data_IF_026798848340
#
_entry.id   IF_026798848340
#
_cell.length_a   1.000
_cell.length_b   1.000
_cell.length_c   1.000
_cell.angle_alpha   90.00
_cell.angle_beta   90.00
_cell.angle_gamma   90.00
#
_symmetry.space_group_name_H-M   'P 1'
#
loop_
_entity.id
_entity.type
_entity.pdbx_description
1 polymer ?
#
# COMPACT_ATOMS: atom_id res chain seq x y z
N UNK A 1 9.75 18.11 -9.91
CA UNK A 1 8.30 17.96 -9.84
C UNK A 1 7.69 17.09 -9.84
N UNK A 2 6.86 16.57 -8.76
CA UNK A 2 6.23 15.05 -8.73
C UNK A 2 4.64 15.80 -8.77
N UNK A 3 4.02 15.26 -9.45
CA UNK A 3 2.48 15.46 -9.89
C UNK A 3 1.67 14.59 -9.50
N UNK A 4 0.48 15.05 -8.70
CA UNK A 4 0.00 14.58 -7.55
C UNK A 4 -1.11 14.56 -8.45
N UNK A 5 -1.33 12.56 -8.63
CA UNK A 5 -2.40 12.13 -9.41
C UNK A 5 -4.10 11.89 -8.02
N UNK A 6 -3.69 11.70 -7.65
CA UNK A 6 -4.77 11.41 -6.76
C UNK A 6 -4.88 11.07 -5.08
N UNK A 7 -6.05 10.99 -4.03
CA UNK A 7 -5.50 10.37 -3.21
C UNK A 7 -6.67 9.28 -2.83
N UNK A 8 -5.76 8.36 -1.98
CA UNK A 8 -6.47 7.43 -1.81
C UNK A 8 -6.93 6.97 -0.22
N UNK A 9 -7.82 6.39 -0.04
CA UNK A 9 -8.28 6.22 1.12
C UNK A 9 -8.86 4.63 0.94
N UNK A 10 -8.50 3.58 2.08
CA UNK A 10 -9.01 2.02 2.12
C UNK A 10 -8.87 1.83 3.33
N UNK A 11 -9.53 1.21 3.50
CA UNK A 11 -10.16 0.69 4.87
C UNK A 11 -9.44 -0.96 5.19
N UNK A 12 -8.68 -1.09 5.94
CA UNK A 12 -8.15 -2.49 6.63
C UNK A 12 -9.16 -3.57 6.70
N UNK A 13 -9.38 -4.40 5.90
CA UNK A 13 -10.68 -5.64 6.20
C UNK A 13 -10.62 -6.61 7.51
N UNK A 14 -8.69 -6.83 7.04
CA UNK A 14 -8.38 -8.37 7.37
C UNK A 14 -6.93 -8.21 7.45
N UNK A 15 -6.45 -9.18 8.79
CA UNK A 15 -4.63 -9.63 8.47
C UNK A 15 -4.65 -10.97 8.19
N UNK A 16 -3.50 -10.92 7.24
CA UNK A 16 -3.41 -12.58 6.81
C UNK A 16 -1.66 -13.03 7.12
N UNK A 17 -1.50 -14.41 7.46
CA UNK A 17 0.31 -14.18 7.09
C UNK A 17 0.70 -15.22 6.47
N UNK A 18 1.94 -15.11 6.13
CA UNK A 18 2.55 -16.16 5.12
C UNK A 18 3.62 -16.23 5.57
N UNK A 19 4.54 -17.53 5.53
CA UNK A 19 6.33 -17.37 5.19
C UNK A 19 6.71 -17.42 3.97
N UNK A 20 7.68 -16.77 4.03
CA UNK A 20 8.96 -17.31 2.85
C UNK A 20 9.75 -18.23 2.90
N UNK A 21 10.56 -18.56 1.85
CA UNK A 21 11.59 -19.59 2.09
C UNK A 21 12.40 -19.85 3.22
N UNK A 22 12.71 -18.94 3.55
CA UNK A 22 13.61 -18.75 5.05
C UNK A 22 12.64 -18.84 6.41
N UNK A 23 11.35 -18.99 6.09
CA UNK A 23 10.62 -19.11 7.12
C UNK A 23 10.25 -17.56 8.20
N UNK A 24 10.78 -16.68 7.52
CA UNK A 24 10.52 -15.22 7.64
C UNK A 24 8.84 -15.31 7.39
N UNK A 25 8.13 -14.10 8.60
CA UNK A 25 6.68 -14.23 8.33
C UNK A 25 6.52 -12.96 7.75
N UNK A 26 5.50 -12.99 6.99
CA UNK A 26 4.94 -11.94 6.07
C UNK A 26 3.70 -11.22 7.09
N UNK A 27 3.48 -10.02 6.70
CA UNK A 27 2.00 -9.80 7.61
C UNK A 27 1.07 -9.05 6.25
N UNK A 28 0.04 -9.37 6.16
CA UNK A 28 -0.51 -8.90 5.05
C UNK A 28 -1.45 -8.35 5.61
N UNK A 29 -1.85 -6.83 5.34
CA UNK A 29 -3.07 -6.04 5.50
C UNK A 29 -4.04 -6.27 4.46
N UNK A 30 -4.82 -6.88 4.54
CA UNK A 30 -5.72 -6.54 3.07
C UNK A 30 -6.68 -5.36 3.46
N UNK A 31 -6.89 -4.62 1.95
CA UNK A 31 -7.66 -3.29 2.49
C UNK A 31 -8.53 -3.08 1.26
N UNK A 32 -9.33 -2.27 1.42
CA UNK A 32 -10.23 -2.01 -0.16
C UNK A 32 -10.74 -0.56 0.44
N UNK A 33 -11.21 0.14 -0.31
CA UNK A 33 -12.02 1.83 -0.53
C UNK A 33 -11.55 2.51 -1.69
N UNK A 34 -11.22 3.46 -2.21
CA UNK A 34 -11.46 4.09 -3.36
C UNK A 34 -9.86 4.91 -3.40
N UNK A 35 -9.38 5.29 -5.03
CA UNK A 35 -8.47 6.29 -5.10
C UNK A 35 -9.50 7.25 -5.90
N UNK A 36 -9.02 8.32 -5.24
CA UNK A 36 -10.38 9.52 -5.98
C UNK A 36 -10.36 9.71 -7.25
N UNK A 37 -9.17 9.46 -8.17
CA UNK A 37 -9.00 9.91 -9.59
C UNK A 37 -9.35 8.79 -10.48
N UNK A 38 -9.76 7.05 -9.67
CA UNK A 38 -10.06 6.41 -10.46
C UNK A 38 -11.26 5.79 -10.03
N UNK A 39 -11.15 4.85 -8.89
CA UNK A 39 -12.22 4.31 -8.83
C UNK A 39 -11.68 3.28 -7.59
N UNK A 40 -12.65 2.05 -7.33
CA UNK A 40 -12.66 0.72 -6.33
C UNK A 40 -11.64 0.47 -6.74
N UNK A 41 -11.04 0.31 -5.12
CA UNK A 41 -9.34 -0.58 -5.19
C UNK A 41 -9.34 -1.64 -4.06
N UNK A 42 -9.30 -2.92 -4.36
CA UNK A 42 -8.69 -3.61 -3.19
C UNK A 42 -6.84 -3.86 -3.45
N UNK A 43 -6.79 -3.75 -2.43
CA UNK A 43 -5.16 -4.07 -2.32
C UNK A 43 -4.30 -4.82 -1.32
N UNK A 44 -3.30 -5.62 -1.40
CA UNK A 44 -2.75 -6.18 0.06
C UNK A 44 -1.66 -5.01 0.29
N UNK A 45 -0.75 -5.25 1.42
CA UNK A 45 0.06 -4.53 1.81
C UNK A 45 0.50 -5.35 2.48
N UNK A 46 2.19 -5.97 2.20
CA UNK A 46 2.94 -6.80 2.74
C UNK A 46 4.19 -6.10 3.13
N UNK A 47 3.67 -6.32 4.89
CA UNK A 47 5.01 -6.21 5.41
C UNK A 47 5.79 -7.26 6.05
N UNK A 48 7.53 -6.68 5.16
CA UNK A 48 8.71 -7.85 6.08
C UNK A 48 8.69 -7.13 7.41
N UNK A 49 9.60 -8.56 8.08
CA UNK A 49 9.70 -8.11 9.21
C UNK A 49 9.49 -7.49 9.92
N UNK A 50 8.07 -6.99 10.06
CA UNK A 50 7.26 -6.49 11.32
C UNK A 50 7.12 -7.03 12.70
N UNK A 51 7.93 -6.17 13.35
CA UNK A 51 8.45 -6.97 14.41
C UNK A 51 8.52 -5.67 15.50
N UNK A 52 7.95 -5.75 16.95
CA UNK A 52 8.28 -5.08 17.46
C UNK A 52 9.67 -3.83 17.62
N UNK A 53 10.68 -5.06 17.71
CA UNK A 53 12.18 -4.61 17.65
C UNK A 53 12.83 -4.08 16.22
N UNK A 54 11.97 -3.83 14.98
CA UNK A 54 12.50 -3.56 13.94
C UNK A 54 11.57 -1.89 13.48
N UNK A 55 12.17 -1.12 12.95
CA UNK A 55 11.80 0.40 13.06
C UNK A 55 11.22 0.43 11.71
N UNK A 56 11.69 0.10 10.52
CA UNK A 56 11.78 0.00 9.33
C UNK A 56 12.02 -1.38 8.70
N UNK A 57 11.05 -1.74 7.45
CA UNK A 57 11.82 -2.82 6.43
C UNK A 57 11.10 -2.58 5.22
N UNK A 58 11.07 -3.81 4.03
CA UNK A 58 10.94 -3.75 3.30
C UNK A 58 9.04 -3.83 3.04
N UNK A 59 8.18 -3.17 2.15
CA UNK A 59 7.04 -3.47 1.73
C UNK A 59 6.81 -3.67 0.55
N UNK A 60 5.32 -4.52 0.24
CA UNK A 60 5.30 -4.89 -0.88
C UNK A 60 3.68 -4.61 -1.20
N UNK A 61 3.14 -3.68 -2.35
CA UNK A 61 1.99 -3.75 -2.46
C UNK A 61 1.36 -4.27 -3.46
N UNK A 62 -0.21 -5.17 -3.90
CA UNK A 62 -0.50 -5.86 -5.11
C UNK A 62 -2.18 -5.34 -4.86
N UNK A 63 -2.75 -5.24 -6.01
CA UNK A 63 -4.31 -5.16 -5.92
C UNK A 63 -4.50 -4.58 -7.33
N UNK A 64 -5.72 -4.52 -7.34
CA UNK A 64 -6.75 -3.86 -8.25
C UNK A 64 -7.32 -2.66 -8.33
N UNK A 65 -6.99 -2.11 -8.77
CA UNK A 65 -8.44 -0.41 -9.04
C UNK A 65 -9.15 -1.02 -10.41
N UNK A 66 -10.45 -0.45 -10.00
CA UNK A 66 -12.03 -0.77 -10.70
C UNK A 66 -12.39 0.72 -11.03
N UNK A 67 -12.40 1.13 -12.70
CA UNK A 67 -12.62 2.34 -13.03
C UNK A 67 -14.49 2.16 -13.01
N UNK A 68 -15.25 2.79 -13.59
CA UNK A 68 -16.84 3.02 -13.25
C UNK A 68 -16.71 3.08 -15.29
N UNK A 69 -15.90 3.09 -15.93
CA UNK A 69 -16.35 2.42 -16.63
C UNK A 69 -16.71 0.79 -17.27
N UNK A 70 -15.98 0.21 -16.43
CA UNK A 70 -15.66 -1.25 -16.74
C UNK A 70 -13.93 -1.58 -16.82
N UNK A 71 -13.39 -0.98 -16.93
CA UNK A 71 -11.87 -0.78 -16.98
C UNK A 71 -11.14 -1.39 -15.71
N UNK A 72 -10.26 -2.34 -15.49
CA UNK A 72 -9.86 -2.11 -14.23
C UNK A 72 -8.18 -2.51 -14.90
N UNK A 73 -7.53 -2.24 -13.55
CA UNK A 73 -5.69 -2.73 -13.83
C UNK A 73 -5.48 -3.22 -12.49
N UNK A 74 -4.02 -4.13 -13.03
CA UNK A 74 -3.75 -4.94 -11.54
C UNK A 74 -2.29 -3.89 -11.41
N UNK A 75 -2.72 -3.54 -10.21
CA UNK A 75 -0.35 -2.89 -10.13
C UNK A 75 0.28 -4.11 -9.03
N UNK A 76 1.58 -3.88 -8.87
CA UNK A 76 2.27 -4.37 -7.53
C UNK A 76 3.28 -3.37 -7.80
N UNK A 77 3.84 -3.02 -6.20
CA UNK A 77 4.86 -2.45 -6.78
C UNK A 77 5.29 -2.49 -5.28
N UNK A 78 6.88 -2.11 -5.01
CA UNK A 78 8.11 -2.36 -4.02
C UNK A 78 8.16 -1.13 -3.19
N UNK A 79 8.47 -0.95 -1.72
CA UNK A 79 8.74 0.07 -1.22
C UNK A 79 9.38 -0.08 0.03
N UNK A 80 9.36 0.61 0.91
CA UNK A 80 9.10 0.40 2.34
C UNK A 80 7.84 1.06 3.47
N UNK A 81 8.38 -0.01 4.60
CA UNK A 81 7.66 1.04 6.04
C UNK A 81 8.64 1.05 6.86
N UNK A 82 7.72 2.92 7.46
CA UNK A 82 8.86 3.06 8.58
C UNK A 82 7.63 3.29 9.44
N UNK A 83 8.25 2.81 10.93
CA UNK A 83 7.38 2.82 12.25
C UNK A 83 7.34 4.00 12.67
N UNK A 84 5.56 4.81 12.70
CA UNK A 84 6.02 6.34 13.70
C UNK A 84 5.75 5.80 14.88
N UNK A 85 6.87 6.43 15.48
CA UNK A 85 7.11 5.93 17.33
C UNK A 85 5.90 6.34 18.11
N UNK A 86 5.59 5.33 19.13
CA UNK A 86 4.73 5.56 19.96
C UNK A 86 3.25 5.27 19.58
N UNK A 87 3.00 4.90 18.13
CA UNK A 87 1.51 4.52 17.81
C UNK A 87 1.40 3.36 16.68
N UNK A 88 0.26 2.64 16.46
CA UNK A 88 0.30 1.63 15.82
C UNK A 88 -0.04 2.25 14.76
N UNK A 89 0.97 2.75 13.91
CA UNK A 89 1.08 3.26 12.56
C UNK A 89 2.43 2.74 12.14
N UNK A 90 2.61 2.90 10.47
CA UNK A 90 3.56 3.02 9.71
C UNK A 90 3.20 3.49 8.60
N UNK A 91 4.53 4.61 8.09
CA UNK A 91 4.44 5.30 7.07
C UNK A 91 4.64 4.02 6.05
N UNK A 92 4.08 4.42 4.61
CA UNK A 92 4.28 3.50 3.46
C UNK A 92 4.88 4.47 2.22
N UNK A 93 5.87 3.51 1.89
CA UNK A 93 5.88 4.34 0.56
C UNK A 93 6.46 3.36 -0.67
N UNK A 94 5.60 3.17 -1.71
CA UNK A 94 5.51 2.04 -2.84
C UNK A 94 5.98 2.83 -3.81
N UNK A 95 6.43 2.56 -5.16
CA UNK A 95 6.43 2.60 -6.51
C UNK A 95 5.59 1.54 -6.98
N UNK A 96 4.72 1.54 -7.71
CA UNK A 96 3.92 0.57 -8.28
C UNK A 96 3.93 0.59 -10.13
N UNK A 97 3.96 -0.69 -10.49
CA UNK A 97 4.11 -0.49 -11.70
C UNK A 97 3.00 -1.00 -12.23
N UNK A 98 2.20 -0.39 -12.99
CA UNK A 98 0.74 -0.52 -14.02
C UNK A 98 1.25 -0.73 -15.39
N UNK A 99 0.23 -1.04 -16.24
CA UNK A 99 0.66 -1.25 -17.57
C UNK A 99 0.50 0.15 -17.96
N UNK A 100 1.98 0.61 -18.09
CA UNK A 100 2.64 1.81 -18.62
C UNK A 100 2.81 2.72 -17.85
N UNK A 101 1.55 3.44 -16.43
CA UNK A 101 2.99 4.48 -16.08
C UNK A 101 3.19 3.56 -14.90
N UNK A 102 3.89 4.48 -14.24
CA UNK A 102 4.64 4.08 -13.02
C UNK A 102 3.79 5.30 -11.68
N UNK A 103 3.45 4.46 -10.87
CA UNK A 103 2.98 5.81 -9.67
C UNK A 103 3.44 5.50 -8.43
N UNK A 104 3.91 6.76 -7.44
CA UNK A 104 4.36 6.72 -6.17
C UNK A 104 3.64 7.00 -5.27
N UNK A 105 3.53 5.90 -4.44
CA UNK A 105 2.09 5.67 -3.86
C UNK A 105 3.13 6.22 -1.94
N UNK A 106 2.14 6.91 -1.19
CA UNK A 106 2.61 7.11 -0.38
C UNK A 106 1.90 7.70 0.56
N UNK A 107 1.96 6.99 1.98
CA UNK A 107 0.80 7.17 3.26
C UNK A 107 0.94 6.28 3.91
N UNK A 108 -0.07 6.38 4.97
CA UNK A 108 0.17 5.71 6.07
C UNK A 108 -0.57 4.85 6.72
N UNK A 109 -0.53 3.88 6.88
CA UNK A 109 -1.19 2.61 7.55
C UNK A 109 -1.75 2.50 9.26
N UNK A 110 -2.90 2.82 9.40
CA UNK A 110 -3.32 3.24 10.96
C UNK A 110 -4.26 2.44 11.39
N UNK A 111 -3.87 1.46 12.63
CA UNK A 111 -5.09 0.33 13.51
C UNK A 111 -5.76 1.37 14.23
N UNK A 112 -6.01 2.53 14.31
CA UNK A 112 -6.36 3.47 15.32
C UNK A 112 -8.57 3.44 14.55
N UNK A 113 -7.63 4.30 13.53
CA UNK A 113 -8.30 4.37 12.35
C UNK A 113 -8.96 2.93 11.67
N UNK A 114 -7.92 1.62 11.44
CA UNK A 114 -7.81 1.16 10.49
C UNK A 114 -8.64 1.34 9.17
N UNK A 115 -7.08 1.70 8.51
CA UNK A 115 -7.44 2.59 7.72
C UNK A 115 -5.72 2.90 6.88
N UNK A 116 -5.38 2.80 5.78
CA UNK A 116 -4.23 3.32 4.98
C UNK A 116 -4.85 4.19 3.64
N UNK A 117 -4.20 5.36 3.99
CA UNK A 117 -4.51 6.30 2.94
C UNK A 117 -3.34 7.13 2.40
N UNK A 118 -3.80 8.01 2.12
CA UNK A 118 -2.41 8.80 1.34
C UNK A 118 -2.39 9.84 -0.43
N UNK A 119 -1.42 9.86 -0.76
CA UNK A 119 -1.22 10.31 -1.95
C UNK A 119 -0.53 9.15 -3.31
N UNK A 120 -1.07 9.72 -4.10
CA UNK A 120 -0.27 9.04 -5.27
C UNK A 120 -0.18 10.17 -6.71
N UNK A 121 1.44 9.44 -6.78
CA UNK A 121 1.99 10.59 -7.94
C UNK A 121 2.65 10.13 -9.28
N UNK A 122 2.55 11.17 -10.02
CA UNK A 122 3.23 10.24 -11.48
C UNK A 122 4.89 10.17 -10.81
N UNK A 123 5.35 8.94 -11.35
CA UNK A 123 6.58 8.54 -11.03
C UNK A 123 7.57 8.16 -12.29
N UNK A 124 7.86 9.65 -13.10
CA UNK A 124 8.53 9.36 -14.26
C UNK A 124 9.82 9.08 -14.12
N UNK A 125 10.28 8.41 -15.16
CA UNK A 125 11.84 8.23 -14.72
C UNK A 125 12.53 9.29 -15.35
#
# INVERSE_FOLDING_TARGET
MKETLDTFELKHVSTTYSEDKEGNVLTHFNCRGNAAGFGLVYDTAIFYDLKSTVSSGKLKRIGHAFARDGTYVLGQGDGRWERVPGEHAWKTEVIFELDGPRIKSVGELRLDTETHSGTNYSAKN
#
